data_IF_634875196127
#
_entry.id   IF_634875196127
#
_cell.length_a   1.000
_cell.length_b   1.000
_cell.length_c   1.000
_cell.angle_alpha   90.00
_cell.angle_beta   90.00
_cell.angle_gamma   90.00
#
_symmetry.space_group_name_H-M   'P 1'
#
loop_
_entity.id
_entity.type
_entity.pdbx_description
1 polymer ?
#
# COMPACT_ATOMS: atom_id res chain seq x y z
N UNK A 1 -20.82 -11.41 -31.28
CA UNK A 1 -21.30 -12.95 -31.03
C UNK A 1 -19.93 -13.58 -30.08
N UNK A 2 -20.20 -13.97 -29.30
CA UNK A 2 -19.68 -14.18 -27.82
C UNK A 2 -18.72 -15.50 -28.52
N UNK A 3 -17.46 -15.22 -28.37
CA UNK A 3 -16.42 -16.61 -28.47
C UNK A 3 -15.61 -16.47 -26.87
N UNK A 4 -16.55 -17.53 -26.11
CA UNK A 4 -15.77 -17.84 -24.88
C UNK A 4 -14.87 -18.94 -25.16
N UNK A 5 -13.87 -18.55 -24.55
CA UNK A 5 -12.45 -19.27 -24.72
C UNK A 5 -12.51 -20.27 -23.76
N UNK A 6 -12.22 -21.39 -23.84
CA UNK A 6 -12.72 -22.74 -23.11
C UNK A 6 -11.37 -22.70 -22.36
N UNK A 7 -11.12 -22.33 -20.90
CA UNK A 7 -9.99 -21.97 -20.40
C UNK A 7 -8.97 -23.57 -20.23
N UNK A 8 -9.57 -24.90 -20.89
CA UNK A 8 -8.80 -25.61 -21.07
C UNK A 8 -8.03 -25.62 -22.11
N UNK A 9 -8.52 -25.25 -22.97
CA UNK A 9 -7.58 -24.95 -24.42
C UNK A 9 -6.90 -23.99 -24.09
N UNK A 10 -6.44 -23.00 -23.44
CA UNK A 10 -5.63 -21.97 -23.03
C UNK A 10 -4.33 -22.66 -21.93
N UNK A 11 -4.69 -23.52 -21.28
CA UNK A 11 -3.91 -23.98 -20.43
C UNK A 11 -2.63 -25.32 -21.57
N UNK A 12 -3.27 -25.83 -22.21
CA UNK A 12 -2.28 -26.71 -23.16
C UNK A 12 -1.94 -25.73 -24.23
N UNK A 13 -2.09 -24.60 -24.59
CA UNK A 13 -1.41 -23.52 -25.27
C UNK A 13 0.06 -23.06 -24.26
N UNK A 14 -0.25 -22.60 -23.63
CA UNK A 14 0.32 -21.93 -22.60
C UNK A 14 1.74 -23.53 -22.22
N UNK A 15 1.32 -24.41 -22.31
CA UNK A 15 2.43 -25.61 -21.64
C UNK A 15 3.42 -26.08 -22.91
N UNK A 16 2.93 -25.99 -23.61
CA UNK A 16 3.58 -26.26 -25.12
C UNK A 16 4.66 -24.67 -25.52
N UNK A 17 4.26 -23.46 -25.13
CA UNK A 17 5.12 -22.21 -25.64
C UNK A 17 5.97 -21.94 -24.07
N UNK A 18 6.16 -22.58 -22.90
CA UNK A 18 6.70 -22.36 -22.13
C UNK A 18 8.24 -23.25 -22.24
N UNK A 19 8.84 -24.08 -22.82
CA UNK A 19 10.08 -24.50 -23.45
C UNK A 19 10.45 -23.88 -24.27
N UNK A 20 9.82 -22.92 -25.00
CA UNK A 20 10.71 -21.98 -26.69
C UNK A 20 11.07 -20.54 -25.67
N UNK A 21 10.26 -20.23 -24.42
CA UNK A 21 10.02 -18.86 -24.02
C UNK A 21 11.77 -18.81 -22.99
N UNK A 22 12.30 -19.83 -22.23
CA UNK A 22 12.95 -19.90 -21.45
C UNK A 22 14.10 -19.07 -21.79
N UNK A 23 14.94 -19.16 -23.13
CA UNK A 23 15.66 -18.67 -24.32
C UNK A 23 15.21 -16.84 -24.27
N UNK A 24 14.31 -16.57 -24.04
CA UNK A 24 13.72 -15.25 -24.54
C UNK A 24 13.54 -14.47 -23.19
N UNK A 25 13.35 -15.26 -21.71
CA UNK A 25 12.91 -14.45 -20.93
C UNK A 25 14.23 -13.53 -20.25
N UNK A 26 15.78 -13.96 -20.68
CA UNK A 26 16.74 -13.51 -20.10
C UNK A 26 16.85 -12.23 -20.86
N UNK A 27 16.52 -11.61 -21.88
CA UNK A 27 16.36 -10.41 -22.24
C UNK A 27 15.13 -9.62 -21.57
N UNK A 28 14.34 -9.86 -20.68
CA UNK A 28 13.45 -9.11 -19.95
C UNK A 28 14.26 -8.00 -19.01
N UNK A 29 14.42 -6.97 -19.25
CA UNK A 29 14.23 -5.43 -19.41
C UNK A 29 14.29 -5.68 -17.99
N UNK A 30 15.29 -5.16 -16.97
CA UNK A 30 15.60 -4.92 -15.48
C UNK A 30 14.08 -4.05 -15.10
N UNK A 31 12.63 -4.53 -15.47
CA UNK A 31 12.07 -3.48 -14.94
C UNK A 31 11.91 -3.12 -13.25
N UNK A 32 12.44 -1.92 -13.20
CA UNK A 32 12.73 -1.48 -12.01
C UNK A 32 10.92 -1.04 -11.88
N UNK A 33 10.34 -1.63 -10.89
CA UNK A 33 9.16 -1.19 -10.14
C UNK A 33 9.03 0.62 -10.33
N UNK A 34 8.30 1.21 -10.36
CA UNK A 34 7.82 2.66 -10.49
C UNK A 34 8.02 3.05 -8.71
N UNK A 35 9.18 3.82 -8.77
CA UNK A 35 9.93 4.09 -7.34
C UNK A 35 8.39 5.26 -7.00
N UNK A 36 7.99 4.49 -5.42
CA UNK A 36 6.93 5.38 -5.05
C UNK A 36 7.31 6.89 -4.76
N UNK A 37 6.27 7.89 -5.12
CA UNK A 37 6.33 9.42 -4.89
C UNK A 37 6.66 9.32 -3.43
N UNK A 38 7.32 10.47 -3.08
CA UNK A 38 7.37 11.08 -1.41
C UNK A 38 6.04 11.06 -1.02
N UNK A 39 5.12 11.40 -1.74
CA UNK A 39 3.97 11.86 -1.86
C UNK A 39 2.88 10.25 -0.99
N UNK A 40 3.21 9.62 -1.83
CA UNK A 40 2.48 7.90 -1.56
C UNK A 40 3.58 7.78 -0.65
N UNK A 41 4.54 7.76 -0.37
CA UNK A 41 5.61 6.94 0.98
C UNK A 41 4.63 7.72 2.08
N UNK A 42 4.97 8.99 2.09
CA UNK A 42 4.05 9.90 3.38
C UNK A 42 2.50 9.83 3.71
N UNK A 43 1.89 8.69 2.80
CA UNK A 43 0.33 8.97 2.48
C UNK A 43 0.00 7.19 2.97
N UNK A 44 1.54 5.89 2.83
CA UNK A 44 1.25 4.88 3.37
C UNK A 44 1.88 5.31 4.48
N UNK A 45 2.41 5.83 5.16
CA UNK A 45 2.57 6.26 6.60
C UNK A 45 1.74 6.60 7.00
N UNK A 46 0.83 7.45 6.91
CA UNK A 46 -0.67 8.12 7.64
C UNK A 46 -1.70 6.59 7.52
N UNK A 47 -1.71 5.89 6.75
CA UNK A 47 -2.57 4.94 7.04
C UNK A 47 -2.18 3.69 7.32
N UNK A 48 -0.49 3.84 7.76
CA UNK A 48 -0.48 2.36 8.45
C UNK A 48 -0.59 3.34 10.14
N UNK A 49 -0.10 4.39 10.21
CA UNK A 49 -0.06 4.84 11.86
C UNK A 49 -1.73 4.97 11.73
N UNK A 50 -2.62 5.41 11.29
CA UNK A 50 -4.18 5.54 11.66
C UNK A 50 -4.44 3.81 12.10
N UNK A 51 -3.87 2.73 11.21
CA UNK A 51 -4.37 1.49 12.16
C UNK A 51 -3.90 0.91 12.71
N UNK A 52 -2.69 1.29 13.10
CA UNK A 52 -2.00 0.98 14.60
C UNK A 52 -3.14 1.87 15.92
N UNK A 53 -2.99 3.47 15.48
CA UNK A 53 -3.95 3.69 16.26
C UNK A 53 -5.66 3.07 16.64
N UNK A 54 -6.53 2.66 15.71
CA UNK A 54 -7.51 1.71 15.47
C UNK A 54 -7.57 0.62 16.54
N UNK A 55 -6.12 0.06 15.82
CA UNK A 55 -5.67 -1.32 16.72
C UNK A 55 -5.85 -0.89 18.06
N UNK A 56 -4.83 -0.13 18.35
CA UNK A 56 -4.78 0.18 20.01
C UNK A 56 -6.02 0.48 20.63
N UNK A 57 -7.03 1.30 20.07
CA UNK A 57 -8.27 1.61 21.10
C UNK A 57 -9.01 0.35 21.07
N UNK A 58 -8.78 -0.24 20.10
CA UNK A 58 -9.46 -1.57 19.82
C UNK A 58 -9.01 -2.54 20.90
N UNK A 59 -7.77 -2.25 21.39
CA UNK A 59 -7.37 -3.31 22.48
C UNK A 59 -7.23 -2.86 24.31
N UNK A 60 -7.79 -0.87 23.79
CA UNK A 60 -7.58 -0.27 24.82
C UNK A 60 -6.01 -0.34 26.06
N UNK A 61 -5.48 -0.33 24.66
CA UNK A 61 -3.71 -0.03 24.71
C UNK A 61 -3.17 1.69 25.13
N UNK A 62 -3.58 2.19 26.18
CA UNK A 62 -3.22 3.74 26.49
C UNK A 62 -2.28 3.83 25.98
N UNK A 63 -0.48 2.64 26.31
CA UNK A 63 0.32 3.37 25.80
C UNK A 63 0.74 3.22 23.93
N UNK A 64 0.60 2.54 23.50
CA UNK A 64 0.08 2.81 21.83
C UNK A 64 -1.04 3.46 21.41
N UNK A 65 -1.89 4.04 22.00
CA UNK A 65 -2.47 5.02 21.64
C UNK A 65 -2.05 6.76 21.93
N UNK A 66 -0.87 6.66 23.12
CA UNK A 66 -0.05 7.63 22.94
C UNK A 66 0.46 7.79 21.78
N UNK A 67 1.87 6.42 21.56
CA UNK A 67 2.45 6.83 20.58
C UNK A 67 2.31 7.02 19.05
N UNK A 68 0.99 6.14 18.83
CA UNK A 68 0.78 6.53 17.31
C UNK A 68 0.25 7.76 17.16
N UNK A 69 -0.51 8.77 18.68
CA UNK A 69 -0.67 10.16 18.67
C UNK A 69 0.41 10.84 18.54
N UNK A 70 1.61 10.57 18.73
CA UNK A 70 2.92 11.43 18.56
C UNK A 70 3.25 11.15 17.51
N UNK A 71 3.07 9.79 16.83
CA UNK A 71 3.40 9.95 15.52
C UNK A 71 2.53 10.64 14.28
N UNK A 72 1.80 10.85 14.49
CA UNK A 72 0.46 12.03 13.91
C UNK A 72 0.84 12.95 14.05
N UNK A 73 1.00 13.60 15.36
CA UNK A 73 1.54 15.11 15.43
C UNK A 73 3.14 15.42 14.85
N UNK A 74 3.90 14.15 14.96
CA UNK A 74 5.40 14.69 13.75
C UNK A 74 4.68 14.68 12.25
N UNK A 75 3.77 13.79 11.85
CA UNK A 75 3.31 13.77 10.27
C UNK A 75 3.01 14.92 10.64
N UNK A 76 2.01 15.62 10.85
CA UNK A 76 1.31 17.21 10.71
C UNK A 76 2.49 18.05 10.86
N UNK A 77 3.42 17.86 11.40
CA UNK A 77 4.54 19.15 11.86
C UNK A 77 4.99 19.29 10.31
N UNK A 78 6.05 17.66 10.14
CA UNK A 78 6.91 17.75 8.86
C UNK A 78 6.18 17.40 7.31
N UNK A 79 4.96 16.79 7.22
CA UNK A 79 4.27 16.81 6.08
C UNK A 79 4.46 17.92 5.17
N UNK A 80 5.21 17.89 3.64
CA UNK A 80 5.09 18.74 3.04
C UNK A 80 3.62 18.93 2.27
N UNK A 81 3.13 17.49 2.27
CA UNK A 81 1.60 17.49 1.32
C UNK A 81 0.25 17.90 2.65
N UNK A 82 0.07 19.18 2.04
CA UNK A 82 -1.09 19.88 2.56
C UNK A 82 -2.30 18.53 2.80
N UNK A 83 -2.96 18.16 2.00
CA UNK A 83 -3.87 17.22 2.25
C UNK A 83 -3.86 15.50 3.14
N UNK A 84 -2.43 15.72 3.24
CA UNK A 84 -2.25 14.17 4.31
C UNK A 84 -1.87 15.12 5.55
N UNK A 85 -1.68 16.29 5.96
CA UNK A 85 -1.75 17.23 6.94
C UNK A 85 -2.83 17.13 7.31
N UNK A 86 -4.02 17.33 6.86
CA UNK A 86 -5.00 17.61 7.20
C UNK A 86 -5.80 16.32 7.25
N UNK A 87 -5.54 15.16 7.02
CA UNK A 87 -6.41 13.75 7.11
C UNK A 87 -5.80 13.44 8.53
N UNK A 88 -4.12 14.07 8.64
CA UNK A 88 -3.84 13.60 9.93
C UNK A 88 -4.10 14.38 11.37
N UNK A 89 -4.46 15.43 11.17
CA UNK A 89 -5.18 16.36 12.05
C UNK A 89 -6.70 15.65 11.98
N UNK A 90 -7.62 15.41 11.10
CA UNK A 90 -8.41 14.71 11.35
C UNK A 90 -8.27 13.36 12.17
N UNK A 91 -7.27 12.25 12.04
CA UNK A 91 -7.18 11.24 13.01
C UNK A 91 -6.74 11.75 14.52
N UNK A 92 -6.04 13.20 14.80
CA UNK A 92 -5.99 13.19 15.49
C UNK A 92 -7.22 13.81 16.43
N UNK A 93 -8.03 14.60 15.79
CA UNK A 93 -9.03 14.70 16.17
C UNK A 93 -9.91 13.66 17.08
N UNK A 94 -10.12 12.79 16.08
CA UNK A 94 -11.26 11.43 16.48
C UNK A 94 -9.90 10.94 17.58
N UNK A 95 -8.54 10.77 17.72
CA UNK A 95 -7.86 9.93 19.00
C UNK A 95 -8.21 10.70 20.45
N UNK A 96 -8.47 11.60 20.32
CA UNK A 96 -9.19 12.33 22.06
C UNK A 96 -9.71 11.85 22.52
N UNK A 97 -10.81 11.42 21.99
CA UNK A 97 -12.46 10.54 22.29
C UNK A 97 -11.79 9.01 22.84
#
# INVERSE_FOLDING_TARGET
MNNVVNFADYANLMNERGAQNLAAVADVVAFEPPTRTDRELELAMLLRITAELLQAKAMNDPDEIYEARDDLEVMVLHTEFPDIRHRALEALAFARV
#
